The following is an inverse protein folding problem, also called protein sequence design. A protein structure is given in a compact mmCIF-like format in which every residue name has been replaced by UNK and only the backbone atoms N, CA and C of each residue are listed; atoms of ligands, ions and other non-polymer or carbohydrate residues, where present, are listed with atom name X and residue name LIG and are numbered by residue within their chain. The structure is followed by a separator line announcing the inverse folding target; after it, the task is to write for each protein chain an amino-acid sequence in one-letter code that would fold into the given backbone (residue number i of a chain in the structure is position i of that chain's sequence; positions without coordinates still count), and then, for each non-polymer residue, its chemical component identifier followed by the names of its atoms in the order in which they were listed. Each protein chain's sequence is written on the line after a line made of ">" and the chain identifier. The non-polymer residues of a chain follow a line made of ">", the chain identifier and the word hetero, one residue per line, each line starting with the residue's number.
data_IF_297879346698
#
_entry.id   IF_297879346698
#
_cell.length_a   1.000
_cell.length_b   1.000
_cell.length_c   1.000
_cell.angle_alpha   90.00
_cell.angle_beta   90.00
_cell.angle_gamma   90.00
#
_symmetry.space_group_name_H-M   'P 1'
#
loop_
_entity.id
_entity.type
_entity.pdbx_description
1 polymer ?
#
# COMPACT_ATOMS: atom_id res chain seq x y z
N UNK A 1 4.63 -15.39 -17.08
CA UNK A 1 3.66 -16.60 -16.34
C UNK A 1 4.05 -16.20 -14.82
N UNK A 2 3.52 -14.90 -14.84
CA UNK A 2 3.94 -14.37 -13.06
C UNK A 2 2.44 -13.72 -12.48
N UNK A 3 1.20 -13.57 -13.07
CA UNK A 3 -0.07 -13.40 -12.47
C UNK A 3 -0.95 -14.35 -11.58
N UNK A 4 -0.62 -15.55 -11.75
CA UNK A 4 -1.36 -16.29 -11.63
C UNK A 4 -1.92 -16.63 -10.12
N UNK A 5 -1.38 -15.91 -9.03
CA UNK A 5 -1.84 -16.17 -7.48
C UNK A 5 -3.06 -14.74 -7.16
N UNK A 6 -2.94 -13.78 -8.04
CA UNK A 6 -3.68 -12.65 -7.30
C UNK A 6 -5.06 -12.53 -6.78
N UNK A 7 -5.63 -13.51 -7.86
CA UNK A 7 -7.43 -13.60 -7.38
C UNK A 7 -8.04 -14.91 -6.87
N UNK A 8 -6.80 -15.92 -6.84
CA UNK A 8 -7.56 -17.27 -6.05
C UNK A 8 -8.24 -16.60 -4.77
N UNK A 9 -8.02 -15.77 -3.83
CA UNK A 9 -7.97 -15.51 -2.50
C UNK A 9 -9.56 -14.40 -2.09
N UNK A 10 -9.58 -13.75 -2.98
CA UNK A 10 -10.71 -12.19 -2.86
C UNK A 10 -11.58 -12.69 -2.53
N UNK A 11 -12.66 -12.46 -1.20
CA UNK A 11 -14.06 -13.39 -1.12
C UNK A 11 -14.82 -12.90 -1.97
N UNK A 12 -16.07 -13.45 -2.56
CA UNK A 12 -16.97 -13.90 -3.54
C UNK A 12 -17.59 -12.43 -3.16
N UNK A 13 -18.06 -11.53 -4.48
CA UNK A 13 -18.85 -10.16 -4.62
C UNK A 13 -20.50 -10.81 -4.60
N UNK A 14 -20.85 -10.35 -3.63
CA UNK A 14 -22.33 -9.98 -3.72
C UNK A 14 -22.84 -9.03 -3.86
N UNK A 15 -23.71 -8.73 -5.25
CA UNK A 15 -24.58 -7.50 -6.27
C UNK A 15 -25.55 -6.99 -4.97
N UNK A 16 -24.58 -6.72 -3.80
CA UNK A 16 -25.46 -4.98 -3.08
C UNK A 16 -24.86 -4.37 -3.35
N UNK A 17 -24.53 -3.11 -3.88
CA UNK A 17 -23.49 -1.59 -3.84
C UNK A 17 -23.60 -1.59 -2.49
N UNK A 18 -22.89 -1.61 -1.11
CA UNK A 18 -23.20 -0.59 -0.49
C UNK A 18 -22.81 0.62 -0.42
N UNK A 19 -23.86 1.85 -0.25
CA UNK A 19 -23.41 3.18 -0.21
C UNK A 19 -21.94 3.21 0.95
N UNK A 20 -20.56 3.73 0.41
CA UNK A 20 -19.35 3.42 0.72
C UNK A 20 -19.65 3.95 2.51
N UNK A 21 -20.19 4.45 2.97
CA UNK A 21 -20.85 4.43 4.41
C UNK A 21 -20.49 3.05 4.87
N UNK A 22 -21.42 2.33 4.59
CA UNK A 22 -21.62 1.07 4.90
C UNK A 22 -20.27 -0.39 5.26
N UNK A 23 -19.33 -0.16 4.10
CA UNK A 23 -18.17 -0.68 3.79
C UNK A 23 -16.97 -0.66 5.10
N UNK A 24 -16.63 0.24 5.81
CA UNK A 24 -15.65 1.05 6.53
C UNK A 24 -16.92 0.69 8.61
N UNK A 25 -17.59 1.11 7.88
CA UNK A 25 -18.49 0.80 9.21
C UNK A 25 -19.25 -0.50 9.92
N UNK A 26 -19.09 -1.18 8.53
CA UNK A 26 -18.85 -2.75 8.79
C UNK A 26 -17.69 -3.24 9.22
N UNK A 27 -15.94 -2.67 8.92
CA UNK A 27 -14.91 -3.38 8.73
C UNK A 27 -14.52 -2.93 9.97
N UNK A 28 -14.78 -1.72 10.84
CA UNK A 28 -14.92 -2.04 12.40
C UNK A 28 -15.41 -3.11 13.21
N UNK A 29 -16.15 -3.83 12.76
CA UNK A 29 -16.62 -5.13 14.05
C UNK A 29 -15.80 -6.06 13.68
N UNK A 30 -14.93 -6.46 12.87
CA UNK A 30 -13.96 -7.76 12.80
C UNK A 30 -12.67 -7.27 13.30
N UNK A 31 -12.28 -6.95 14.42
CA UNK A 31 -11.31 -7.01 15.16
C UNK A 31 -10.90 -8.26 15.69
N UNK A 32 -10.74 -9.06 15.28
CA UNK A 32 -9.41 -10.04 15.74
C UNK A 32 -9.22 -10.99 14.73
N UNK A 33 -7.97 -10.63 13.93
CA UNK A 33 -7.04 -12.01 13.24
C UNK A 33 -5.54 -11.05 13.32
N UNK A 34 -4.96 -11.47 15.10
CA UNK A 34 -4.26 -11.58 15.30
C UNK A 34 -3.43 -12.46 14.69
N UNK A 35 -2.23 -12.16 14.30
CA UNK A 35 -1.01 -13.24 13.83
C UNK A 35 0.23 -12.29 14.44
N UNK A 36 0.64 -13.82 15.09
CA UNK A 36 2.38 -13.27 15.53
C UNK A 36 3.75 -12.85 14.27
N UNK A 37 4.30 -11.99 14.42
CA UNK A 37 5.16 -11.56 13.49
C UNK A 37 6.01 -12.83 13.09
N UNK A 38 6.32 -14.01 13.75
CA UNK A 38 6.57 -15.19 13.44
C UNK A 38 6.07 -15.52 12.29
N UNK A 39 4.77 -15.32 11.71
CA UNK A 39 4.66 -15.90 10.10
C UNK A 39 5.47 -15.39 9.10
N UNK A 40 6.32 -13.96 9.13
CA UNK A 40 6.96 -12.90 8.47
C UNK A 40 8.75 -13.78 7.86
N UNK A 41 9.15 -14.84 9.14
CA UNK A 41 10.15 -14.98 8.95
C UNK A 41 10.49 -16.31 8.09
N UNK A 42 11.09 -16.11 7.95
CA UNK A 42 11.79 -17.33 6.84
C UNK A 42 10.88 -17.73 5.77
N UNK A 43 10.47 -16.91 5.60
CA UNK A 43 9.10 -16.84 3.92
C UNK A 43 10.20 -15.48 2.90
N UNK A 44 10.09 -15.57 2.00
CA UNK A 44 10.01 -15.08 0.89
C UNK A 44 8.58 -14.16 0.26
N UNK A 45 8.41 -12.82 0.61
CA UNK A 45 7.70 -12.52 0.11
C UNK A 45 7.54 -11.18 -0.39
N UNK A 46 6.45 -10.78 -1.79
CA UNK A 46 6.28 -10.15 -2.91
C UNK A 46 6.60 -8.68 -2.31
N UNK A 47 6.67 -7.60 -2.42
CA UNK A 47 6.79 -6.42 -1.71
C UNK A 47 5.85 -5.85 -3.10
N UNK A 48 5.13 -4.83 -2.38
CA UNK A 48 4.60 -3.69 -3.18
C UNK A 48 6.11 -2.92 -3.94
N UNK A 49 6.48 -2.32 -2.84
CA UNK A 49 7.63 -1.28 -3.04
C UNK A 49 9.02 -1.97 -2.37
N UNK A 50 10.22 -2.30 -2.91
CA UNK A 50 11.62 -2.45 -2.25
C UNK A 50 11.36 -1.61 -0.85
N UNK A 51 11.93 -2.41 0.54
CA UNK A 51 11.58 -1.79 1.29
C UNK A 51 12.56 -0.43 1.99
N UNK A 52 12.17 0.65 2.21
CA UNK A 52 13.25 1.53 2.87
C UNK A 52 13.83 2.30 1.65
N UNK A 53 12.97 2.24 0.49
CA UNK A 53 13.24 3.02 -0.68
C UNK A 53 12.23 4.10 -0.67
N UNK A 54 12.54 5.62 -0.46
CA UNK A 54 12.15 6.75 -0.02
C UNK A 54 10.73 6.52 0.89
N UNK A 55 11.02 6.09 2.20
CA UNK A 55 9.93 5.45 2.75
C UNK A 55 9.10 7.03 3.49
N UNK A 56 9.47 7.93 3.15
CA UNK A 56 8.61 9.08 3.47
C UNK A 56 6.95 8.82 2.52
N UNK A 57 7.41 8.35 1.79
CA UNK A 57 6.26 8.68 0.67
C UNK A 57 5.15 7.51 0.97
N UNK A 58 5.49 6.30 1.85
CA UNK A 58 4.36 5.62 2.02
C UNK A 58 3.85 5.27 4.01
N UNK A 59 3.02 4.77 4.01
CA UNK A 59 2.37 4.49 5.33
C UNK A 59 2.50 3.14 5.52
N UNK A 60 2.91 2.49 4.89
CA UNK A 60 2.22 1.09 4.72
C UNK A 60 2.84 0.10 3.58
N UNK A 61 3.14 -1.00 4.04
CA UNK A 61 3.92 -2.38 2.88
C UNK A 61 2.74 -3.13 2.94
N UNK A 62 2.36 -3.71 1.54
CA UNK A 62 1.86 -5.31 1.31
C UNK A 62 2.95 -6.06 1.06
N UNK A 63 2.78 -6.88 1.55
CA UNK A 63 3.35 -8.82 1.80
C UNK A 63 2.35 -9.46 1.23
N UNK A 64 3.07 -10.36 0.01
CA UNK A 64 2.03 -11.36 -0.71
C UNK A 64 2.67 -12.19 -1.20
N UNK A 65 1.94 -13.65 -1.54
CA UNK A 65 2.62 -14.75 -2.34
C UNK A 65 2.11 -14.34 -3.52
N UNK A 66 2.91 -13.64 -4.32
CA UNK A 66 2.38 -13.35 -5.68
C UNK A 66 1.93 -11.74 -6.07
N UNK A 67 2.46 -11.30 -6.91
CA UNK A 67 1.33 -10.17 -8.14
C UNK A 67 2.22 -8.93 -7.43
N UNK A 68 3.82 -8.74 -7.22
CA UNK A 68 4.84 -7.61 -7.03
C UNK A 68 6.37 -8.66 -7.86
N UNK A 69 6.79 -7.31 -8.74
CA UNK A 69 8.27 -7.12 -9.07
C UNK A 69 9.31 -7.25 -7.95
N UNK A 70 8.82 -6.85 -6.63
CA UNK A 70 9.89 -6.63 -5.81
C UNK A 70 9.94 -7.87 -4.57
N UNK A 71 10.93 -8.17 -3.12
CA UNK A 71 10.65 -8.83 -2.95
C UNK A 71 11.70 -8.65 -1.37
N UNK A 72 10.84 -9.20 -0.95
CA UNK A 72 11.71 -9.10 0.94
C UNK A 72 11.24 -10.20 1.59
N UNK A 73 12.91 -10.83 2.16
CA UNK A 73 13.10 -11.97 2.81
C UNK A 73 13.35 -11.61 4.61
N UNK A 74 12.65 -12.59 5.46
CA UNK A 74 13.40 -12.20 6.97
C UNK A 74 13.95 -13.35 6.89
N UNK A 75 15.56 -13.32 7.42
CA UNK A 75 15.83 -14.20 7.59
C UNK A 75 16.03 -14.90 9.00
N UNK A 76 16.09 -15.59 9.70
CA UNK A 76 16.16 -16.27 11.07
C UNK A 76 17.28 -15.59 11.61
N UNK A 77 18.33 -15.24 11.08
CA UNK A 77 19.27 -14.78 12.18
C UNK A 77 18.95 -13.37 12.43
N UNK A 78 17.97 -12.59 11.79
CA UNK A 78 17.55 -10.92 12.50
C UNK A 78 17.43 -10.02 11.13
N UNK A 79 18.28 -10.69 9.87
CA UNK A 79 18.28 -10.13 8.71
C UNK A 79 17.75 -9.83 7.81
N UNK A 80 17.36 -8.53 6.73
CA UNK A 80 16.27 -8.82 5.59
C UNK A 80 17.26 -8.38 4.66
N UNK A 81 16.74 -9.08 3.17
CA UNK A 81 16.75 -8.49 2.08
C UNK A 81 15.65 -8.06 1.53
N UNK A 82 15.35 -6.77 0.79
CA UNK A 82 14.41 -6.65 -0.21
C UNK A 82 14.86 -6.20 -1.54
N UNK A 83 14.63 -6.02 -2.54
CA UNK A 83 15.53 -6.31 -3.86
C UNK A 83 14.21 -6.15 -4.85
N UNK A 84 14.43 -5.91 -6.11
CA UNK A 84 13.85 -5.84 -7.20
C UNK A 84 14.27 -6.91 -8.39
N UNK A 85 12.83 -7.71 -8.98
CA UNK A 85 13.33 -9.05 -9.90
C UNK A 85 12.76 -8.36 -10.89
N UNK A 86 12.99 -7.57 -11.70
CA UNK A 86 13.00 -6.90 -12.90
C UNK A 86 13.38 -7.61 -13.97
N UNK A 87 12.85 -8.32 -14.87
CA UNK A 87 13.48 -8.84 -16.24
C UNK A 87 13.96 -8.02 -17.41
N UNK A 88 14.09 -6.64 -16.93
CA UNK A 88 14.48 -5.95 -18.29
C UNK A 88 15.97 -5.07 -17.33
N UNK A 89 16.93 -5.62 -18.03
CA UNK A 89 18.18 -5.60 -19.18
C UNK A 89 18.83 -3.77 -18.01
N UNK A 90 20.14 -4.21 -17.92
CA UNK A 90 21.23 -2.98 -18.37
C UNK A 90 21.06 -1.82 -16.91
N UNK A 91 21.51 -2.41 -15.51
CA UNK A 91 22.46 -1.49 -14.67
C UNK A 91 21.23 -1.48 -13.59
N UNK A 92 22.29 -1.93 -12.66
CA UNK A 92 21.90 -1.99 -11.06
C UNK A 92 20.74 -2.46 -10.38
N UNK A 93 20.63 -3.49 -9.57
CA UNK A 93 19.59 -4.01 -9.24
C UNK A 93 19.73 -3.42 -7.73
N UNK A 94 18.45 -2.27 -7.60
CA UNK A 94 17.86 -1.89 -6.25
C UNK A 94 17.94 -2.94 -4.92
N UNK A 95 19.19 -3.24 -4.06
CA UNK A 95 19.01 -3.94 -3.20
C UNK A 95 18.97 -3.26 -1.91
N UNK A 96 17.93 -3.46 -1.09
CA UNK A 96 18.26 -2.81 0.55
C UNK A 96 18.12 -3.84 1.72
N UNK A 97 19.17 -4.02 2.37
CA UNK A 97 19.23 -5.00 3.83
C UNK A 97 19.58 -4.14 4.82
N UNK A 98 19.61 -5.03 5.35
CA UNK A 98 19.36 -4.68 6.99
C UNK A 98 19.36 -5.90 8.36
N UNK A 99 18.65 -5.06 9.39
CA UNK A 99 18.36 -6.04 10.75
C UNK A 99 16.69 -5.77 10.77
N UNK A 100 15.95 -6.90 11.51
CA UNK A 100 14.70 -6.75 12.33
C UNK A 100 15.18 -7.22 13.09
N UNK A 101 14.07 -6.70 14.55
CA UNK A 101 13.87 -7.27 15.87
C UNK A 101 12.24 -7.32 16.01
N UNK A 102 11.94 -8.40 16.36
CA UNK A 102 10.63 -8.94 16.39
C UNK A 102 10.33 -8.17 18.30
N UNK A 103 9.43 -7.13 18.32
CA UNK A 103 9.09 -6.47 19.60
C UNK A 103 8.31 -7.32 20.40
N UNK A 104 7.20 -7.79 19.66
CA UNK A 104 6.11 -8.70 20.48
C UNK A 104 4.97 -9.31 19.23
N UNK A 105 4.05 -9.58 19.80
CA UNK A 105 3.39 -10.35 18.56
C UNK A 105 2.85 -9.99 17.38
N UNK A 106 2.44 -8.46 17.58
CA UNK A 106 2.06 -7.00 16.69
C UNK A 106 2.73 -6.39 15.83
N UNK A 107 4.25 -6.49 16.42
CA UNK A 107 5.13 -5.71 16.08
C UNK A 107 6.58 -6.24 15.69
N UNK A 108 7.17 -5.72 14.78
CA UNK A 108 8.62 -5.54 14.13
C UNK A 108 9.49 -4.14 13.88
N UNK A 109 10.50 -4.47 14.27
CA UNK A 109 11.54 -3.25 13.99
C UNK A 109 12.48 -3.61 13.24
N UNK A 110 12.47 -2.48 12.32
CA UNK A 110 13.49 -2.67 11.36
C UNK A 110 14.61 -1.13 11.51
N UNK A 111 15.94 -1.91 10.85
CA UNK A 111 16.82 -0.79 10.66
C UNK A 111 17.74 -1.23 9.94
N UNK A 112 17.76 -0.54 8.47
CA UNK A 112 18.09 -0.53 7.40
C UNK A 112 19.76 0.14 7.38
N UNK A 113 20.82 -0.86 6.52
CA UNK A 113 22.13 -0.78 6.15
C UNK A 113 22.35 0.67 5.68
N UNK A 114 23.18 1.26 5.83
CA UNK A 114 23.90 2.48 5.07
C UNK A 114 24.94 1.54 3.71
N UNK A 115 24.29 1.69 2.32
CA UNK A 115 25.59 1.48 1.72
C UNK A 115 26.95 2.17 1.72
N UNK A 116 26.74 3.44 2.25
CA UNK A 116 27.79 4.33 2.12
C UNK A 116 28.88 4.19 3.97
N UNK A 117 28.05 3.48 4.82
CA UNK A 117 28.60 3.75 6.01
C UNK A 117 28.00 2.68 7.00
N UNK A 118 29.01 2.24 7.97
CA UNK A 118 28.85 0.88 8.92
C UNK A 118 27.79 1.38 9.96
N UNK A 119 26.91 2.64 9.37
CA UNK A 119 25.79 3.29 10.40
C UNK A 119 24.45 2.13 9.48
N UNK A 120 23.54 2.44 10.60
CA UNK A 120 22.07 1.63 10.73
C UNK A 120 21.08 2.78 10.72
N UNK A 121 20.04 2.93 10.04
CA UNK A 121 19.17 3.87 9.61
C UNK A 121 18.02 3.13 10.64
N UNK A 122 17.49 3.74 11.59
CA UNK A 122 15.79 2.95 12.02
C UNK A 122 15.04 3.79 11.61
N UNK A 123 14.69 2.65 10.76
CA UNK A 123 13.10 2.60 9.83
C UNK A 123 11.63 2.41 10.43
N UNK A 124 11.78 2.53 11.83
CA UNK A 124 10.57 2.82 13.41
C UNK A 124 10.10 0.97 13.52
N UNK A 125 8.96 1.15 14.27
CA UNK A 125 8.20 -0.10 13.98
C UNK A 125 7.29 -0.39 13.53
N UNK A 126 6.15 -1.50 12.93
CA UNK A 126 5.46 -1.93 12.17
C UNK A 126 4.39 -2.79 12.88
N UNK A 127 3.36 -2.29 12.35
CA UNK A 127 1.89 -3.07 13.14
C UNK A 127 1.87 -4.18 12.21
N UNK A 128 1.90 -5.15 12.07
CA UNK A 128 1.58 -6.58 11.10
C UNK A 128 0.64 -6.93 11.27
N UNK A 129 -0.04 -6.78 10.29
CA UNK A 129 -1.87 -6.84 10.22
C UNK A 129 -1.91 -8.08 9.21
N UNK A 130 -2.35 -9.39 9.18
CA UNK A 130 -2.34 -10.52 8.52
C UNK A 130 -4.14 -9.98 8.16
N UNK A 131 -3.90 -9.95 6.67
CA UNK A 131 -5.21 -10.00 6.12
C UNK A 131 -5.67 -11.59 5.29
N UNK A 132 -4.67 -12.46 5.24
CA UNK A 132 -5.05 -13.97 4.87
C UNK A 132 -3.87 -14.42 5.25
N UNK A 133 -3.66 -15.63 4.35
CA UNK A 133 -2.13 -16.62 4.63
C UNK A 133 -1.31 -16.20 3.35
N UNK A 134 -1.95 -15.52 2.86
CA UNK A 134 -1.12 -15.16 1.47
C UNK A 134 -1.25 -13.64 1.29
N UNK A 135 -1.52 -13.13 2.12
CA UNK A 135 -0.93 -11.07 2.20
C UNK A 135 -1.54 -10.86 4.10
N UNK A 136 -0.30 -9.53 3.88
CA UNK A 136 0.48 -9.13 5.15
C UNK A 136 0.34 -7.58 4.74
N UNK A 137 -0.09 -6.80 5.65
CA UNK A 137 -0.06 -5.48 5.58
C UNK A 137 1.17 -4.74 7.02
N UNK A 138 1.96 -4.09 6.36
CA UNK A 138 3.03 -3.78 7.47
C UNK A 138 2.43 -2.38 7.86
N UNK A 139 1.71 -1.98 8.69
CA UNK A 139 1.57 -0.45 8.85
C UNK A 139 2.91 -0.26 9.78
N UNK A 140 3.23 1.10 9.30
CA UNK A 140 4.11 2.39 10.19
C UNK A 140 3.10 2.44 11.40
N UNK A 141 4.19 2.49 12.52
CA UNK A 141 3.70 2.07 13.98
C UNK A 141 3.49 3.86 14.55
N UNK A 142 2.35 4.06 15.19
CA UNK A 142 2.34 5.79 15.50
C UNK A 142 2.29 5.45 17.17
N UNK A 143 3.27 3.97 17.62
CA UNK A 143 3.03 3.96 18.74
C UNK A 143 1.73 3.64 19.93
N UNK A 144 0.82 3.73 19.05
CA UNK A 144 -0.85 3.38 19.73
C UNK A 144 -1.23 2.36 18.71
N UNK A 145 -1.57 1.43 19.79
CA UNK A 145 -2.34 0.03 19.53
C UNK A 145 -3.68 0.02 18.93
N UNK A 146 -4.61 1.09 19.53
CA UNK A 146 -5.47 1.63 18.68
C UNK A 146 -5.72 2.35 17.67
N UNK A 147 -4.76 2.91 17.27
CA UNK A 147 -4.68 3.78 16.57
C UNK A 147 -3.84 3.40 14.83
N UNK A 148 -3.03 2.21 15.31
CA UNK A 148 -2.68 1.16 14.43
C UNK A 148 -3.08 0.31 13.97
N UNK A 149 -4.03 -0.45 14.76
CA UNK A 149 -5.13 -0.87 14.86
C UNK A 149 -6.42 -0.52 13.37
N UNK A 150 -6.53 0.84 13.66
CA UNK A 150 -7.47 1.66 12.91
C UNK A 150 -6.78 2.01 11.72
N UNK A 151 -5.67 2.32 11.44
CA UNK A 151 -4.88 2.44 10.48
C UNK A 151 -5.02 1.02 9.40
N UNK A 152 -4.76 0.00 9.83
CA UNK A 152 -4.94 -1.03 9.35
C UNK A 152 -6.31 -1.38 8.76
N UNK A 153 -7.60 -0.94 8.89
CA UNK A 153 -8.56 -1.14 8.75
C UNK A 153 -8.37 -0.32 7.01
N UNK A 154 -7.53 0.78 7.83
CA UNK A 154 -7.60 1.90 6.02
C UNK A 154 -6.59 1.18 5.04
N UNK A 155 -5.54 0.75 5.84
CA UNK A 155 -4.81 -0.12 4.51
C UNK A 155 -5.53 -1.31 3.76
N UNK A 156 -6.34 -2.18 4.68
CA UNK A 156 -6.90 -2.92 4.23
C UNK A 156 -8.09 -2.42 3.01
N UNK A 157 -8.66 -1.45 2.87
CA UNK A 157 -9.69 -1.20 2.14
C UNK A 157 -8.53 -0.18 0.96
N UNK A 158 -7.19 0.23 1.22
CA UNK A 158 -6.43 1.01 0.24
C UNK A 158 -5.64 0.06 -0.63
N UNK A 159 -5.13 -1.26 0.14
CA UNK A 159 -4.40 -2.53 -0.36
C UNK A 159 -4.68 -2.89 -2.24
N UNK A 160 -6.49 -3.32 -2.41
CA UNK A 160 -6.54 -3.52 -3.60
C UNK A 160 -6.72 -2.31 -4.67
N UNK A 161 -6.74 -1.31 -4.55
CA UNK A 161 -6.79 0.27 -4.89
C UNK A 161 -5.43 -0.11 -5.69
N UNK A 162 -4.12 0.04 -4.60
CA UNK A 162 -2.71 0.27 -5.09
C UNK A 162 -2.29 -0.97 -6.28
N UNK A 163 -2.61 -1.84 -5.80
CA UNK A 163 -2.77 -3.25 -6.54
C UNK A 163 -3.41 -3.20 -8.13
N UNK A 164 -4.51 -2.79 -8.40
CA UNK A 164 -5.01 -2.96 -9.44
C UNK A 164 -4.69 -1.26 -10.24
N UNK A 165 -4.33 -0.40 -9.93
CA UNK A 165 -4.15 0.73 -10.16
C UNK A 165 -2.86 1.06 -10.91
N UNK A 166 -1.39 0.43 -9.80
CA UNK A 166 -0.24 0.24 -10.71
C UNK A 166 0.26 0.01 -12.00
N UNK A 167 -1.07 -0.69 -12.82
CA UNK A 167 -0.65 -1.34 -14.07
C UNK A 167 -1.88 0.18 -15.43
N UNK A 168 -1.86 1.07 -14.43
CA UNK A 168 -2.37 2.24 -15.37
C UNK A 168 -2.11 3.83 -15.56
N UNK A 169 -2.07 3.97 -16.51
CA UNK A 169 -1.92 5.79 -17.03
C UNK A 169 -3.57 6.34 -17.35
N UNK A 170 -3.57 7.16 -16.46
CA UNK A 170 -5.09 7.69 -16.29
C UNK A 170 -4.70 8.94 -17.21
N UNK A 171 -5.97 9.22 -18.22
CA UNK A 171 -5.96 9.99 -18.86
C UNK A 171 -6.76 11.74 -18.26
N UNK A 172 -6.91 12.08 -18.74
CA UNK A 172 -7.34 13.53 -18.14
C UNK A 172 -7.64 14.43 -16.83
N UNK A 173 -6.17 13.92 -16.13
CA UNK A 173 -6.20 14.56 -14.40
C UNK A 173 -7.27 15.78 -14.28
N UNK A 174 -7.96 16.08 -13.54
CA UNK A 174 -8.65 16.78 -12.42
C UNK A 174 -8.22 18.18 -11.76
N UNK A 175 -6.56 17.73 -11.66
CA UNK A 175 -5.58 18.85 -11.04
C UNK A 175 -3.85 18.28 -12.08
N UNK A 176 -3.08 19.54 -12.01
CA UNK A 176 -2.04 19.34 -12.57
C UNK A 176 -0.96 19.90 -11.74
N UNK A 177 -0.21 19.63 -10.71
CA UNK A 177 0.46 20.74 -9.63
C UNK A 177 2.25 20.30 -9.72
N UNK A 178 3.00 21.18 -9.71
CA UNK A 178 4.43 21.33 -10.15
C UNK A 178 4.81 20.00 -9.07
N UNK A 179 5.84 19.56 -9.67
CA UNK A 179 6.57 18.15 -9.19
C UNK A 179 7.54 19.15 -7.79
N UNK A 180 7.46 20.65 -7.74
CA UNK A 180 8.70 21.23 -6.72
C UNK A 180 7.37 21.77 -5.66
N UNK A 181 5.94 21.30 -5.86
CA UNK A 181 5.11 21.66 -4.50
C UNK A 181 5.33 19.98 -3.12
N UNK A 182 5.67 20.63 -2.27
CA UNK A 182 5.47 19.17 -1.57
C UNK A 182 4.56 17.78 -1.28
N UNK A 183 4.72 17.27 -1.20
CA UNK A 183 3.43 15.75 -1.72
C UNK A 183 2.30 16.18 -0.99
N UNK A 184 2.29 16.61 0.43
CA UNK A 184 1.25 16.63 1.54
C UNK A 184 0.89 17.83 0.86
N UNK A 185 0.85 19.24 0.23
CA UNK A 185 0.49 20.03 -0.47
C UNK A 185 -0.05 19.84 -1.36
N UNK A 186 0.58 18.98 -2.32
CA UNK A 186 -0.35 18.46 -3.21
C UNK A 186 -1.63 18.14 -3.09
N UNK A 187 -1.25 17.21 -2.32
CA UNK A 187 -2.56 16.18 -1.90
C UNK A 187 -3.49 16.89 -1.17
N UNK A 188 -3.78 18.32 -0.29
CA UNK A 188 -4.55 18.98 0.65
C UNK A 188 -4.90 20.03 -0.57
N UNK A 189 -3.85 20.43 -1.56
CA UNK A 189 -4.42 21.41 -2.33
C UNK A 189 -5.89 20.86 -3.52
N UNK A 190 -5.67 19.58 -3.60
CA UNK A 190 -6.46 18.74 -4.58
C UNK A 190 -7.97 18.30 -3.67
N UNK A 191 -7.66 18.32 -2.35
CA UNK A 191 -8.70 18.09 -1.51
C UNK A 191 -9.30 19.48 -0.97
N UNK A 192 -9.03 20.51 -0.95
CA UNK A 192 -9.90 21.06 -1.07
C UNK A 192 -10.31 22.34 -1.94
N UNK A 193 -9.74 22.49 -3.14
CA UNK A 193 -9.87 22.79 -4.53
C UNK A 193 -10.54 22.72 -5.23
N UNK A 194 -10.44 20.87 -4.94
CA UNK A 194 -11.72 20.19 -6.22
C UNK A 194 -12.27 19.25 -5.46
N UNK A 195 -11.93 18.59 -4.53
CA UNK A 195 -13.29 18.10 -3.59
C UNK A 195 -13.84 18.57 -2.77
N UNK A 196 -13.44 20.36 -2.31
CA UNK A 196 -14.19 21.12 -1.93
C UNK A 196 -14.62 20.70 -0.26
N UNK A 197 -13.47 19.93 0.09
CA UNK A 197 -13.70 19.28 1.67
C UNK A 197 -12.74 20.47 2.54
N UNK A 198 -13.65 20.68 3.70
CA UNK A 198 -13.19 21.40 4.56
C UNK A 198 -12.82 21.08 5.71
N UNK A 199 -12.93 20.17 5.82
CA UNK A 199 -12.69 19.51 7.15
C UNK A 199 -13.24 18.18 6.68
N UNK A 200 -11.34 17.27 7.13
CA UNK A 200 -10.89 16.27 5.94
C UNK A 200 -9.57 15.59 7.01
N UNK A 201 -9.20 14.59 6.73
CA UNK A 201 -8.24 13.43 6.98
C UNK A 201 -7.87 12.60 5.84
N UNK A 202 -6.48 12.94 5.82
CA UNK A 202 -5.37 11.81 4.96
C UNK A 202 -5.52 10.54 6.03
N UNK A 203 -6.29 9.82 5.98
CA UNK A 203 -6.39 8.71 6.77
C UNK A 203 -5.05 7.70 6.45
N UNK A 204 -4.26 7.57 5.35
CA UNK A 204 -3.54 6.49 4.85
C UNK A 204 -2.27 6.92 3.54
N UNK A 205 -1.61 6.85 3.47
CA UNK A 205 -0.74 7.05 2.00
C UNK A 205 -0.31 5.33 1.54
N UNK A 206 -0.47 5.09 0.58
CA UNK A 206 0.24 4.18 0.12
C UNK A 206 0.89 4.10 -1.65
N UNK A 207 1.70 3.66 -1.78
CA UNK A 207 2.71 3.62 -3.30
C UNK A 207 2.91 2.26 -3.50
N UNK A 208 2.73 1.82 -5.08
CA UNK A 208 3.49 0.94 -5.40
C UNK A 208 4.68 0.56 -6.00
N UNK A 209 4.89 2.31 -7.19
CA UNK A 209 5.82 2.45 -7.66
C UNK A 209 6.51 4.03 -7.44
N UNK A 210 7.28 4.84 -8.30
CA UNK A 210 7.85 5.60 -7.78
C UNK A 210 6.88 6.58 -8.35
N UNK A 211 5.78 6.19 -9.82
CA UNK A 211 5.16 6.62 -10.52
C UNK A 211 3.29 6.70 -10.02
N UNK A 212 3.15 6.31 -8.86
CA UNK A 212 1.54 5.81 -8.69
C UNK A 212 1.95 5.99 -7.05
N UNK A 213 1.07 7.43 -6.59
CA UNK A 213 0.30 7.27 -5.10
C UNK A 213 -0.82 7.36 -4.99
N UNK A 214 -1.08 6.61 -3.81
CA UNK A 214 -2.85 7.20 -3.80
C UNK A 214 -3.14 6.99 -2.30
N UNK A 215 -3.66 8.31 -1.98
CA UNK A 215 -4.24 8.51 -0.36
C UNK A 215 -5.88 8.05 0.04
N UNK A 216 -6.23 7.72 0.79
CA UNK A 216 -7.42 7.47 1.18
C UNK A 216 -7.44 8.70 1.99
N UNK A 217 -8.23 9.60 2.03
CA UNK A 217 -9.23 11.38 2.26
C UNK A 217 -10.53 10.75 2.70
N UNK A 218 -10.61 10.82 4.14
CA UNK A 218 -11.84 11.14 5.22
C UNK A 218 -12.24 12.21 4.83
N UNK A 219 -13.93 12.81 4.71
CA UNK A 219 -14.62 13.69 4.55
C UNK A 219 -15.21 13.53 6.29
N UNK A 220 -14.44 14.47 7.00
CA UNK A 220 -15.31 14.14 8.48
C UNK A 220 -16.62 14.63 8.39
N UNK A 221 -17.31 15.83 7.62
CA UNK A 221 -18.06 16.19 8.52
C UNK A 221 -19.38 14.82 7.69
N UNK A 222 -19.28 14.13 6.69
CA UNK A 222 -20.26 13.49 6.08
C UNK A 222 -19.93 11.26 6.45
N UNK A 223 -18.65 11.65 6.96
CA UNK A 223 -18.14 10.04 7.23
C UNK A 223 -18.01 9.76 5.89
N UNK A 224 -17.22 10.05 4.79
CA UNK A 224 -17.16 9.52 3.41
C UNK A 224 -15.69 9.50 3.34
N UNK A 225 -15.60 8.73 2.23
CA UNK A 225 -13.93 8.68 1.70
C UNK A 225 -13.98 8.88 0.22
N UNK A 226 -12.54 9.03 0.17
CA UNK A 226 -12.42 9.01 -1.03
C UNK A 226 -10.78 8.91 -1.38
N UNK A 227 -10.81 7.87 -2.58
CA UNK A 227 -9.09 7.37 -2.72
C UNK A 227 -8.39 9.04 -4.09
N UNK A 228 -7.77 9.27 -3.72
CA UNK A 228 -6.82 10.48 -4.48
C UNK A 228 -5.91 9.67 -5.13
N UNK A 229 -5.71 9.25 -6.11
CA UNK A 229 -4.65 8.72 -7.50
C UNK A 229 -3.50 10.59 -7.55
N UNK A 230 -2.50 10.26 -7.03
CA UNK A 230 -1.32 11.25 -7.99
C UNK A 230 -0.43 10.15 -9.03
N UNK A 231 -0.33 10.36 -10.17
CA UNK A 231 0.66 10.56 -10.89
C UNK A 231 1.79 11.17 -11.48
N UNK A 232 2.92 10.48 -11.34
CA UNK A 232 4.26 11.43 -12.08
C UNK A 232 3.54 11.47 -13.79
N UNK A 233 3.52 12.94 -14.03
CA UNK A 233 3.27 13.01 -15.88
C UNK A 233 4.18 13.95 -16.47
N UNK A 234 4.07 14.09 -17.30
CA UNK A 234 5.63 15.07 -18.16
C UNK A 234 5.51 16.35 -17.77
N UNK A 235 7.41 16.84 -18.10
CA UNK A 235 7.25 17.97 -17.39
C UNK A 235 7.25 18.91 -16.34
N UNK A 236 7.62 17.22 -15.01
CA UNK A 236 8.09 17.72 -13.58
C UNK A 236 6.39 18.27 -12.99
N UNK A 237 5.42 17.76 -13.71
CA UNK A 237 4.14 17.58 -12.71
C UNK A 237 3.34 16.37 -12.13
N UNK A 238 2.92 16.25 -11.23
CA UNK A 238 1.98 15.36 -10.67
C UNK A 238 0.53 16.02 -11.22
N UNK A 239 0.21 14.81 -11.78
CA UNK A 239 -1.33 14.75 -12.25
C UNK A 239 -2.27 13.76 -11.32
N UNK A 240 -3.31 14.54 -10.93
CA UNK A 240 -4.08 14.30 -9.66
C UNK A 240 -5.54 14.07 -9.88
N UNK A 241 -6.33 12.91 -9.39
CA UNK A 241 -7.52 12.91 -9.52
C UNK A 241 -8.56 11.83 -8.84
N UNK A 242 -9.36 12.01 -8.35
CA UNK A 242 -10.21 11.37 -7.04
C UNK A 242 -10.78 9.69 -8.02
N UNK A 243 -10.67 8.63 -7.62
CA UNK A 243 -11.08 7.07 -7.93
C UNK A 243 -12.14 6.99 -6.84
N UNK A 244 -13.35 6.46 -7.86
CA UNK A 244 -14.75 6.42 -7.04
C UNK A 244 -14.54 4.66 -6.52
N UNK A 245 -15.37 4.32 -5.65
CA UNK A 245 -15.38 2.86 -5.00
C UNK A 245 -15.78 2.08 -6.31
N UNK A 246 -16.88 2.35 -6.95
CA UNK A 246 -17.52 1.49 -8.01
C UNK A 246 -16.48 1.21 -9.10
N UNK A 247 -15.56 2.54 -9.71
CA UNK A 247 -14.61 1.80 -10.28
C UNK A 247 -13.56 0.98 -9.69
N UNK A 248 -12.87 1.37 -8.69
CA UNK A 248 -12.21 0.52 -7.65
C UNK A 248 -12.55 -1.55 -8.02
N UNK A 249 -13.69 -1.61 -7.44
CA UNK A 249 -14.48 -2.68 -7.89
C UNK A 249 -14.32 -3.35 -8.78
N UNK A 250 -15.16 -2.52 -10.16
CA UNK A 250 -14.93 -2.84 -11.41
C UNK A 250 -13.51 -3.31 -11.60
N UNK A 251 -12.23 -2.92 -11.78
CA UNK A 251 -11.08 -2.97 -12.17
C UNK A 251 -10.65 -4.00 -11.24
N UNK A 252 -11.24 -4.12 -9.68
CA UNK A 252 -10.85 -5.90 -9.12
C UNK A 252 -11.46 -6.79 -9.94
N UNK A 253 -12.99 -6.63 -9.82
CA UNK A 253 -13.51 -7.65 -10.86
C UNK A 253 -12.99 -7.93 -12.18
N UNK A 254 -12.41 -7.18 -13.29
CA UNK A 254 -12.11 -7.29 -14.32
C UNK A 254 -10.85 -7.96 -14.45
N UNK A 255 -9.90 -7.26 -13.22
CA UNK A 255 -8.42 -8.32 -13.01
C UNK A 255 -8.80 -9.80 -12.53
N UNK A 256 -9.54 -10.49 -12.11
CA UNK A 256 -10.54 -11.17 -11.13
C UNK A 256 -10.43 -12.39 -12.51
N UNK A 257 -11.56 -11.85 -13.30
CA UNK A 257 -11.94 -12.69 -14.31
C UNK A 257 -10.51 -12.92 -15.45
N UNK A 258 -9.63 -11.77 -15.88
CA UNK A 258 -8.55 -11.40 -16.43
C UNK A 258 -8.12 -13.06 -16.24
N UNK A 259 -7.20 -13.57 -15.00
CA UNK A 259 -6.45 -13.82 -14.40
C UNK A 259 -7.18 -15.19 -14.27
N UNK A 260 -7.96 -15.89 -13.96
CA UNK A 260 -8.94 -16.53 -14.15
C UNK A 260 -9.28 -17.52 -15.03
N UNK A 261 -8.97 -16.76 -16.23
CA UNK A 261 -8.95 -17.12 -17.58
C UNK A 261 -7.75 -17.65 -18.35
N UNK A 262 -6.79 -17.55 -18.20
CA UNK A 262 -5.39 -17.19 -18.14
C UNK A 262 -5.04 -18.68 -17.48
N UNK A 263 -5.53 -19.48 -17.18
CA UNK A 263 -5.07 -20.65 -16.27
C UNK A 263 -6.46 -22.09 -16.04
N UNK A 264 -7.04 -21.85 -17.25
CA UNK A 264 -7.73 -22.92 -17.94
C UNK A 264 -6.67 -22.76 -19.28
#
# INVERSE_FOLDING_TARGET
>A
MIIKNYFVHLPPITKNTPKMKTLLTSLVFLYTCLISAQNLIDQQWEINRIFGTAPQQTDFYILQKGGFLSSITLSPNGTFQSYSSGLCAIGNFTITEGTYKKRDDNYIGFHLKDSKSDTSKNMGKYYVHKVSDNEVLLIKSTGNLAKDQQRAVYATVLAPAIVVINNRIYKDPKMTIPSSTPWLERVNKYVTEVLKLSNYEICLVGCDSVLNTIYLVKDSDKEAYSYILEQSSKKNNYALQHLTEDYIQQEIAYWKDFYNKQTK
#
